data_IF_052431972925
#
_entry.id   IF_052431972925
#
_cell.length_a   1.000
_cell.length_b   1.000
_cell.length_c   1.000
_cell.angle_alpha   90.00
_cell.angle_beta   90.00
_cell.angle_gamma   90.00
#
_symmetry.space_group_name_H-M   'P 1'
#
loop_
_entity.id
_entity.type
_entity.pdbx_description
1 polymer ?
#
# COMPACT_ATOMS: atom_id res chain seq x y z
N UNK A 1 -4.89 12.57 -2.98
CA UNK A 1 -5.66 12.41 -4.31
C UNK A 1 -6.97 12.90 -4.16
N UNK A 2 -7.82 11.88 -3.52
CA UNK A 2 -9.10 12.08 -3.32
C UNK A 2 -9.59 13.86 -3.02
N UNK A 3 -8.61 13.91 -2.02
CA UNK A 3 -8.88 15.76 -1.76
C UNK A 3 -8.61 17.03 -3.07
N UNK A 4 -7.73 16.46 -3.81
CA UNK A 4 -7.39 17.15 -4.51
C UNK A 4 -8.21 17.04 -6.21
N UNK A 5 -8.86 16.65 -5.97
CA UNK A 5 -10.04 16.00 -7.03
C UNK A 5 -11.48 16.76 -6.30
N UNK A 6 -11.78 16.51 -5.61
CA UNK A 6 -13.28 17.26 -4.68
C UNK A 6 -12.87 18.78 -4.56
N UNK A 7 -11.95 19.23 -4.22
CA UNK A 7 -11.59 20.61 -4.17
C UNK A 7 -10.97 21.46 -5.65
N UNK A 8 -11.26 20.71 -6.47
CA UNK A 8 -11.00 21.33 -7.70
C UNK A 8 -9.56 21.44 -7.96
N UNK A 9 -8.77 21.49 -7.30
CA UNK A 9 -6.86 21.71 -7.27
C UNK A 9 -6.13 20.65 -8.20
N UNK A 10 -7.03 19.55 -8.63
CA UNK A 10 -6.05 18.99 -9.58
C UNK A 10 -6.13 19.62 -11.02
N UNK A 11 -6.64 20.67 -11.04
CA UNK A 11 -6.29 21.39 -12.54
C UNK A 11 -5.16 22.33 -12.45
N UNK A 12 -4.81 22.29 -11.51
CA UNK A 12 -3.93 23.23 -11.31
C UNK A 12 -2.16 22.52 -10.82
N UNK A 13 -2.29 21.22 -10.38
CA UNK A 13 -1.20 20.22 -10.60
C UNK A 13 -0.49 19.38 -11.59
N UNK A 14 0.27 19.31 -12.15
CA UNK A 14 0.19 17.85 -12.68
C UNK A 14 1.68 17.02 -11.91
N UNK A 15 0.79 15.54 -12.95
CA UNK A 15 1.27 14.26 -11.72
C UNK A 15 1.97 13.31 -12.45
N UNK A 16 3.12 12.69 -12.53
CA UNK A 16 3.61 11.78 -13.35
C UNK A 16 3.72 10.81 -12.17
N UNK A 17 3.44 9.28 -12.66
CA UNK A 17 3.16 7.95 -12.08
C UNK A 17 4.32 7.72 -11.64
N UNK A 18 5.14 7.11 -10.79
CA UNK A 18 6.32 6.81 -10.25
C UNK A 18 6.45 5.48 -11.07
N UNK A 19 7.74 5.31 -11.62
CA UNK A 19 8.03 4.11 -12.56
C UNK A 19 8.40 2.81 -11.69
N UNK A 20 9.12 2.85 -10.99
CA UNK A 20 9.60 1.74 -10.13
C UNK A 20 9.21 1.83 -8.54
N UNK A 21 9.15 1.41 -7.78
CA UNK A 21 8.57 0.92 -6.40
C UNK A 21 10.38 -0.04 -6.11
N UNK A 22 11.30 0.33 -4.75
CA UNK A 22 12.54 -0.52 -4.42
C UNK A 22 12.69 -0.76 -3.76
N UNK A 23 13.08 -1.94 -3.06
CA UNK A 23 13.20 -2.22 -1.67
C UNK A 23 14.63 -3.10 -1.70
N UNK A 24 15.49 -2.56 -0.49
CA UNK A 24 16.74 -3.94 -0.45
C UNK A 24 17.34 -3.11 0.92
N UNK A 25 18.43 -3.39 0.61
CA UNK A 25 19.77 -2.91 1.72
C UNK A 25 20.29 -2.01 1.01
N UNK A 26 21.27 -1.03 2.16
CA UNK A 26 22.57 -0.25 0.91
C UNK A 26 22.97 -0.51 0.35
N UNK A 27 23.10 -1.91 0.38
CA UNK A 27 23.85 -2.80 -1.25
C UNK A 27 23.29 -3.62 -1.54
N UNK A 28 22.13 -3.49 -1.66
CA UNK A 28 21.40 -4.43 -3.01
C UNK A 28 19.54 -3.88 -2.69
N UNK A 29 19.15 -3.88 -4.30
CA UNK A 29 18.07 -2.89 -4.12
C UNK A 29 17.47 -3.80 -5.33
N UNK A 30 16.15 -4.18 -4.75
CA UNK A 30 15.42 -4.98 -5.82
C UNK A 30 14.10 -4.69 -6.17
N UNK A 31 13.59 -5.09 -7.03
CA UNK A 31 12.22 -3.92 -7.52
C UNK A 31 10.72 -4.83 -6.87
N UNK A 32 10.23 -4.49 -6.09
CA UNK A 32 8.85 -4.48 -5.37
C UNK A 32 7.70 -4.74 -6.76
N UNK A 33 7.49 -6.19 -6.66
CA UNK A 33 5.76 -6.92 -7.26
C UNK A 33 4.97 -5.50 -7.57
N UNK A 34 4.59 -5.15 -8.21
CA UNK A 34 3.56 -3.94 -7.99
C UNK A 34 2.34 -4.20 -8.71
N UNK A 35 2.24 -5.94 -9.68
CA UNK A 35 1.55 -6.44 -9.73
C UNK A 35 1.50 -7.78 -9.39
N UNK A 36 -0.01 -8.55 -9.43
CA UNK A 36 -0.07 -10.17 -9.84
C UNK A 36 0.69 -10.64 -10.66
N UNK A 37 0.74 -10.34 -11.94
CA UNK A 37 1.68 -10.67 -12.98
C UNK A 37 3.45 -10.78 -12.88
N UNK A 38 3.84 -9.63 -11.72
CA UNK A 38 4.87 -9.11 -11.21
C UNK A 38 5.74 -10.17 -10.22
N UNK A 39 4.60 -10.30 -9.40
CA UNK A 39 4.64 -11.79 -8.39
C UNK A 39 4.86 -12.81 -9.24
N UNK A 40 4.41 -13.20 -9.91
CA UNK A 40 4.29 -14.21 -10.74
C UNK A 40 6.07 -14.46 -11.80
N UNK A 41 6.12 -13.25 -11.75
CA UNK A 41 7.45 -13.67 -12.81
C UNK A 41 8.96 -12.95 -12.27
N UNK A 42 8.52 -12.64 -10.70
CA UNK A 42 9.57 -12.41 -10.53
C UNK A 42 10.59 -13.74 -9.50
N UNK A 43 11.62 -13.62 -10.33
CA UNK A 43 12.58 -14.66 -10.39
C UNK A 43 13.09 -14.88 -8.35
N UNK A 44 13.24 -13.73 -7.56
CA UNK A 44 14.04 -13.45 -6.66
C UNK A 44 13.13 -13.83 -5.41
N UNK A 45 11.54 -14.65 -5.65
CA UNK A 45 10.59 -15.71 -4.42
C UNK A 45 10.52 -16.59 -4.98
N UNK A 46 10.74 -17.52 -4.68
CA UNK A 46 10.52 -18.92 -4.59
C UNK A 46 8.73 -19.13 -4.66
N UNK A 47 8.61 -19.91 -5.93
CA UNK A 47 7.01 -20.55 -5.96
C UNK A 47 6.24 -20.90 -4.72
N UNK A 48 6.49 -21.02 -3.59
CA UNK A 48 5.65 -21.19 -2.57
C UNK A 48 5.55 -20.00 -1.63
N UNK A 49 6.80 -18.94 -1.66
CA UNK A 49 6.52 -18.08 -1.11
C UNK A 49 5.38 -16.97 -1.99
N UNK A 50 5.32 -16.86 -3.45
CA UNK A 50 4.58 -16.71 -4.01
C UNK A 50 3.02 -17.18 -3.97
N UNK A 51 2.80 -18.20 -3.69
CA UNK A 51 1.73 -18.67 -3.04
C UNK A 51 1.02 -18.15 -1.40
N UNK A 52 1.98 -18.33 -0.46
CA UNK A 52 1.65 -17.17 0.40
C UNK A 52 1.66 -15.58 0.67
N UNK A 53 2.12 -15.21 -0.07
CA UNK A 53 1.69 -13.61 -0.72
C UNK A 53 0.67 -13.62 -1.42
N UNK A 54 0.11 -14.51 -2.48
CA UNK A 54 -1.19 -14.39 -2.95
C UNK A 54 -1.77 -14.39 -1.76
N UNK A 55 -1.97 -15.46 -0.75
CA UNK A 55 -2.94 -15.65 -0.19
C UNK A 55 -3.33 -14.64 0.86
N UNK A 56 -2.24 -13.99 1.27
CA UNK A 56 -1.95 -13.07 2.19
C UNK A 56 -2.70 -11.90 2.01
N UNK A 57 -2.36 -11.24 0.44
CA UNK A 57 -3.11 -10.44 0.13
C UNK A 57 -4.49 -10.35 -0.58
N UNK A 58 -5.23 -11.67 -0.40
CA UNK A 58 -6.06 -12.21 -0.63
C UNK A 58 -7.09 -11.99 0.41
N UNK A 59 -6.93 -12.36 1.56
CA UNK A 59 -7.05 -12.48 2.90
C UNK A 59 -7.46 -11.14 3.30
N UNK A 60 -6.28 -9.70 3.04
CA UNK A 60 -6.30 -8.43 3.28
C UNK A 60 -7.34 -8.01 2.80
N UNK A 61 -7.35 -8.15 1.50
CA UNK A 61 -8.22 -7.58 0.70
C UNK A 61 -10.28 -8.32 0.68
N UNK A 62 -10.29 -9.24 1.10
CA UNK A 62 -11.63 -10.14 1.79
C UNK A 62 -11.87 -9.26 3.36
N UNK A 63 -11.24 -8.71 4.28
CA UNK A 63 -11.46 -8.13 5.34
C UNK A 63 -11.30 -6.40 5.13
N UNK A 64 -10.89 -6.20 4.03
CA UNK A 64 -11.40 -4.73 3.62
C UNK A 64 -12.79 -3.80 3.67
N UNK A 65 -14.24 -4.28 3.14
CA UNK A 65 -15.44 -4.24 3.85
C UNK A 65 -15.54 -4.29 5.00
N UNK A 66 -15.22 -4.85 5.63
CA UNK A 66 -15.74 -5.00 6.96
C UNK A 66 -14.70 -3.77 7.95
N UNK A 67 -13.76 -4.06 7.67
CA UNK A 67 -12.46 -2.71 8.64
C UNK A 67 -12.84 -1.08 7.87
N UNK A 68 -13.33 -0.87 6.66
CA UNK A 68 -13.24 0.27 5.77
C UNK A 68 -14.37 0.16 4.78
N UNK A 69 -15.76 0.35 5.42
CA UNK A 69 -17.20 0.32 5.03
C UNK A 69 -17.37 1.55 4.00
N UNK A 70 -16.87 2.82 3.89
CA UNK A 70 -17.27 3.59 3.25
C UNK A 70 -15.84 4.03 2.32
N UNK A 71 -14.86 3.28 2.05
CA UNK A 71 -14.02 3.26 1.42
C UNK A 71 -14.25 2.18 0.07
N UNK A 72 -14.14 2.45 -1.48
CA UNK A 72 -14.51 2.00 -2.43
C UNK A 72 -13.86 0.30 -2.31
N UNK A 73 -14.78 -0.51 -2.65
CA UNK A 73 -14.05 -1.76 -2.71
C UNK A 73 -12.61 -2.18 -3.51
N UNK A 74 -12.03 -3.21 -3.27
CA UNK A 74 -10.64 -3.15 -4.23
C UNK A 74 -11.38 -3.86 -5.30
N UNK A 75 -10.58 -4.10 -6.51
CA UNK A 75 -10.63 -4.34 -7.28
C UNK A 75 -10.71 -5.87 -7.41
N UNK A 76 -12.07 -6.49 -7.88
CA UNK A 76 -12.00 -7.89 -7.87
C UNK A 76 -11.02 -8.90 -8.44
N UNK A 77 -9.33 -8.13 -9.02
CA UNK A 77 -8.81 -9.26 -9.66
C UNK A 77 -8.19 -9.58 -7.88
N UNK A 78 -8.28 -8.80 -6.89
CA UNK A 78 -7.45 -9.06 -5.68
C UNK A 78 -8.73 -10.40 -4.50
N UNK A 79 -9.48 -10.27 -4.85
CA UNK A 79 -10.62 -11.30 -4.15
C UNK A 79 -10.70 -12.31 -4.24
N UNK A 80 -10.16 -13.40 -4.42
CA UNK A 80 -10.20 -14.52 -4.71
C UNK A 80 -11.34 -15.21 -3.83
N UNK A 81 -12.54 -16.13 -4.18
CA UNK A 81 -13.44 -16.27 -2.78
C UNK A 81 -12.91 -17.34 -2.24
N UNK A 82 -11.61 -17.99 -2.51
CA UNK A 82 -10.57 -19.35 -1.67
C UNK A 82 -10.39 -18.86 -0.28
N UNK A 83 -10.15 -17.52 -0.03
CA UNK A 83 -9.10 -17.38 1.15
C UNK A 83 -10.43 -17.57 2.30
N UNK A 84 -9.87 -18.03 3.69
CA UNK A 84 -10.41 -18.61 4.99
C UNK A 84 -10.31 -17.00 5.49
N UNK A 85 -11.78 -16.47 5.26
CA UNK A 85 -11.67 -15.21 6.16
C UNK A 85 -11.86 -15.04 7.46
N UNK A 86 -10.48 -14.60 7.75
CA UNK A 86 -10.09 -14.59 9.14
C UNK A 86 -10.63 -13.15 9.21
N UNK A 87 -12.04 -12.89 10.58
CA UNK A 87 -12.85 -11.65 10.83
C UNK A 87 -11.96 -10.79 11.12
N UNK A 88 -12.34 -9.36 10.76
CA UNK A 88 -11.16 -8.41 11.29
C UNK A 88 -11.50 -8.02 12.89
N UNK A 89 -12.48 -8.97 13.35
CA UNK A 89 -12.30 -8.90 15.15
C UNK A 89 -11.62 -9.57 15.80
N UNK A 90 -11.31 -10.56 14.57
CA UNK A 90 -10.29 -11.56 15.36
C UNK A 90 -8.36 -11.18 15.04
N UNK A 91 -8.25 -9.70 14.57
CA UNK A 91 -7.41 -9.17 14.50
C UNK A 91 -7.16 -8.55 15.75
N UNK A 92 -6.52 -9.00 16.18
CA UNK A 92 -5.59 -8.03 18.14
C UNK A 92 -4.39 -8.55 17.67
N UNK A 93 -3.86 -7.73 18.37
CA UNK A 93 -2.13 -7.14 18.78
C UNK A 93 -1.72 -6.65 17.29
N UNK A 94 -0.28 -6.57 17.43
CA UNK A 94 0.39 -6.49 16.32
C UNK A 94 0.42 -7.11 15.05
N UNK A 95 0.72 -6.21 13.89
CA UNK A 95 0.74 -6.44 12.63
C UNK A 95 1.93 -7.92 11.92
N UNK A 96 3.21 -7.47 12.79
CA UNK A 96 4.44 -8.40 12.75
C UNK A 96 2.98 -9.96 13.08
N UNK A 97 2.93 -10.22 14.06
CA UNK A 97 2.15 -11.45 14.63
C UNK A 97 1.26 -11.88 13.68
N UNK A 98 0.48 -10.96 13.49
CA UNK A 98 -0.74 -11.43 12.12
C UNK A 98 -0.09 -11.29 10.60
N UNK A 99 0.94 -11.29 10.47
CA UNK A 99 2.06 -11.55 9.19
C UNK A 99 2.46 -13.67 9.58
N UNK A 100 3.38 -13.44 10.96
CA UNK A 100 3.09 -14.76 11.59
C UNK A 100 2.09 -15.91 11.24
N UNK A 101 1.54 -15.85 11.39
CA UNK A 101 -0.21 -16.35 11.89
C UNK A 101 -0.42 -17.12 10.37
N UNK A 102 -0.44 -15.71 9.20
CA UNK A 102 -0.21 -15.62 7.78
C UNK A 102 0.83 -16.10 6.71
N UNK A 103 1.69 -16.93 8.11
CA UNK A 103 2.73 -18.32 7.52
C UNK A 103 4.05 -17.44 6.19
N UNK A 104 3.82 -15.59 6.41
CA UNK A 104 4.93 -15.67 5.53
C UNK A 104 6.07 -15.28 5.78
N UNK A 105 6.75 -15.02 4.97
CA UNK A 105 8.55 -15.45 5.08
C UNK A 105 9.18 -14.36 5.62
N UNK A 106 10.13 -14.26 6.48
CA UNK A 106 10.55 -13.05 7.00
C UNK A 106 11.44 -12.57 6.09
N UNK A 107 11.06 -12.58 4.75
CA UNK A 107 11.98 -11.65 4.10
C UNK A 107 10.34 -11.03 3.09
N UNK A 108 9.87 -11.61 3.16
CA UNK A 108 7.94 -11.25 2.83
C UNK A 108 7.44 -10.05 3.41
N UNK A 109 7.82 -10.40 5.41
CA UNK A 109 7.35 -9.71 6.52
C UNK A 109 8.11 -8.25 5.91
N UNK A 110 9.12 -8.29 6.35
CA UNK A 110 10.41 -6.84 6.01
C UNK A 110 9.77 -5.98 4.55
N UNK A 111 9.82 -6.56 3.50
CA UNK A 111 8.78 -6.38 2.13
C UNK A 111 7.76 -5.62 2.60
N UNK A 112 6.80 -6.49 3.69
CA UNK A 112 5.19 -5.54 3.73
C UNK A 112 5.89 -4.70 4.60
N UNK A 113 6.59 -4.53 5.74
CA UNK A 113 6.67 -3.72 6.12
C UNK A 113 7.10 -2.33 6.09
N UNK A 114 8.34 -2.45 5.12
CA UNK A 114 9.14 -1.07 4.95
C UNK A 114 8.69 -1.09 3.32
N UNK A 115 8.47 -1.85 2.15
CA UNK A 115 7.97 -1.23 1.47
C UNK A 115 6.28 -0.78 0.90
N UNK A 116 5.58 -1.33 1.50
CA UNK A 116 4.06 -1.34 1.83
C UNK A 116 3.71 -0.32 2.48
N UNK A 117 3.86 -0.81 4.02
CA UNK A 117 3.45 0.20 5.45
C UNK A 117 4.78 1.10 5.13
N UNK A 118 5.50 1.31 4.22
CA UNK A 118 6.79 2.88 4.13
C UNK A 118 7.15 2.87 5.58
N UNK A 119 7.51 1.91 6.62
CA UNK A 119 7.86 1.98 8.24
C UNK A 119 9.48 2.38 7.52
N UNK A 120 9.86 3.04 8.45
CA UNK A 120 11.18 3.42 8.46
C UNK A 120 12.44 1.83 9.73
N UNK A 121 13.48 1.24 8.90
CA UNK A 121 13.78 0.85 9.24
C UNK A 121 14.44 0.74 10.73
N UNK A 122 14.67 2.15 11.22
CA UNK A 122 15.09 2.90 12.48
C UNK A 122 13.81 3.42 13.42
N UNK A 123 12.89 2.29 13.52
CA UNK A 123 12.05 2.56 14.60
C UNK A 123 12.84 1.39 15.70
N UNK A 124 13.73 2.49 16.33
CA UNK A 124 14.44 2.01 17.95
C UNK A 124 13.28 1.15 18.69
N UNK A 125 13.58 0.41 19.43
CA UNK A 125 13.08 -0.74 20.52
C UNK A 125 11.69 0.02 21.12
N UNK A 126 11.35 1.46 20.96
CA UNK A 126 10.31 1.95 21.80
C UNK A 126 9.24 2.14 20.58
N UNK A 127 9.42 2.40 19.53
CA UNK A 127 8.39 2.61 18.29
C UNK A 127 7.38 1.56 18.73
N UNK A 128 6.33 1.77 18.68
CA UNK A 128 4.81 0.93 19.18
C UNK A 128 4.78 0.25 17.16
N UNK A 129 4.87 -0.96 17.33
CA UNK A 129 4.31 -1.73 16.16
C UNK A 129 3.33 -1.37 15.78
N UNK A 130 2.67 -1.37 14.28
CA UNK A 130 1.41 -0.91 13.58
C UNK A 130 0.37 -1.73 14.02
N UNK A 131 -1.01 -1.74 14.45
CA UNK A 131 -2.16 -2.75 14.95
C UNK A 131 -1.96 -3.33 13.46
N UNK A 132 -2.18 -4.87 14.01
CA UNK A 132 -2.97 -5.56 12.79
C UNK A 132 -4.27 -4.52 11.70
N UNK A 133 -4.62 -4.28 12.65
CA UNK A 133 -5.98 -3.23 11.43
C UNK A 133 -5.23 -2.34 10.59
N UNK A 134 -4.45 -1.68 11.41
CA UNK A 134 -3.89 -0.37 10.45
C UNK A 134 -2.65 -0.98 9.62
N UNK A 135 -2.69 -2.23 10.19
CA UNK A 135 -1.70 -2.87 8.76
C UNK A 135 -2.24 -3.33 7.52
N UNK A 136 -3.51 -3.76 8.00
CA UNK A 136 -4.27 -4.33 6.91
C UNK A 136 -5.04 -3.39 6.22
N UNK A 137 -5.36 -2.00 6.61
CA UNK A 137 -5.85 -0.93 6.11
C UNK A 137 -4.80 -0.48 5.17
N UNK A 138 -3.78 -0.07 5.76
CA UNK A 138 -2.75 0.08 4.60
C UNK A 138 -1.78 -0.45 3.41
N UNK A 139 -2.39 -2.08 3.68
CA UNK A 139 -2.56 -2.84 2.41
C UNK A 139 -3.14 -2.48 1.76
N UNK A 140 -4.25 -2.27 2.22
CA UNK A 140 -5.50 -2.38 1.22
C UNK A 140 -5.59 -1.04 0.58
N UNK A 141 -5.12 0.30 1.07
CA UNK A 141 -4.93 1.46 0.48
C UNK A 141 -4.00 1.34 -0.76
N UNK A 142 -2.55 0.29 -0.34
CA UNK A 142 -1.68 0.48 -1.12
C UNK A 142 -2.35 -0.55 -2.37
N UNK A 143 -2.82 -1.62 -2.07
CA UNK A 143 -3.52 -2.68 -3.32
C UNK A 143 -4.58 -2.12 -4.01
N UNK A 144 -5.14 -0.75 -3.61
CA UNK A 144 -6.45 -0.07 -4.29
C UNK A 144 -5.26 1.39 -5.03
N UNK A 145 -4.52 1.27 -4.50
CA UNK A 145 -3.59 2.77 -5.69
C UNK A 145 -3.02 1.99 -6.73
N UNK A 146 -2.68 0.25 -6.69
CA UNK A 146 -1.80 0.15 -7.11
C UNK A 146 -2.73 0.07 -8.72
N UNK A 147 -1.82 0.18 -9.92
CA UNK A 147 -2.69 0.29 -11.42
C UNK A 147 -3.84 1.80 -12.04
N UNK A 148 -3.98 2.10 -11.12
CA UNK A 148 -5.00 3.37 -10.81
C UNK A 148 -4.15 4.30 -11.86
N UNK A 149 -3.20 4.47 -12.11
CA UNK A 149 -2.48 5.77 -12.82
C UNK A 149 -1.27 5.56 -13.54
N UNK A 150 -0.48 4.16 -13.46
CA UNK A 150 0.21 3.36 -13.75
C UNK A 150 0.86 1.91 -13.03
N UNK A 151 1.78 1.50 -13.26
CA UNK A 151 2.44 0.48 -12.56
C UNK A 151 2.30 0.24 -11.32
N UNK A 152 3.14 1.60 -10.49
CA UNK A 152 2.87 1.60 -9.12
C UNK A 152 1.62 2.44 -8.43
N UNK A 153 2.18 2.31 -6.59
CA UNK A 153 0.78 3.01 -6.54
C UNK A 153 1.23 4.60 -6.05
N UNK A 154 2.09 5.02 -6.48
CA UNK A 154 2.70 6.29 -6.22
C UNK A 154 2.79 7.42 -7.80
N UNK A 155 2.26 8.67 -6.88
CA UNK A 155 2.41 9.74 -7.85
C UNK A 155 3.35 11.03 -7.67
N UNK A 156 4.41 11.19 -8.67
CA UNK A 156 5.13 12.46 -8.39
C UNK A 156 4.51 13.89 -8.91
N UNK A 157 4.83 14.87 -8.42
CA UNK A 157 4.39 16.15 -8.96
C UNK A 157 5.87 16.54 -9.83
N UNK A 158 5.56 17.28 -10.96
CA UNK A 158 6.31 17.72 -11.90
C UNK A 158 7.39 18.62 -11.94
N UNK A 159 6.47 19.38 -10.78
CA UNK A 159 7.97 20.76 -10.18
C UNK A 159 7.95 20.51 -9.08
N UNK A 160 7.71 19.26 -8.36
CA UNK A 160 8.51 18.83 -7.07
C UNK A 160 6.88 18.95 -6.03
N UNK A 161 7.24 18.63 -4.52
CA UNK A 161 6.29 18.92 -3.93
C UNK A 161 5.40 20.19 -3.69
N UNK A 162 6.16 21.29 -3.80
CA UNK A 162 6.20 22.82 -3.46
C UNK A 162 5.02 23.32 -4.32
N UNK A 163 4.08 22.47 -5.57
CA UNK A 163 2.83 22.88 -6.11
C UNK A 163 1.76 22.52 -5.34
N UNK A 164 1.81 21.44 -4.09
CA UNK A 164 0.59 21.49 -3.41
C UNK A 164 0.00 22.45 -2.76
N UNK A 165 1.04 23.19 -2.06
CA UNK A 165 0.72 24.13 -1.05
C UNK A 165 0.46 25.47 -1.90
N UNK A 166 0.91 25.82 -3.22
CA UNK A 166 0.53 27.11 -3.79
C UNK A 166 -0.43 26.74 -4.65
N UNK A 167 -1.23 25.73 -5.10
CA UNK A 167 -2.36 25.03 -5.50
C UNK A 167 -3.06 25.36 -4.55
N UNK A 168 -3.19 25.04 -3.27
CA UNK A 168 -4.21 25.59 -1.93
C UNK A 168 -4.25 26.82 -1.49
N UNK A 169 -2.87 27.50 -2.04
CA UNK A 169 -2.63 28.89 -1.67
C UNK A 169 -3.72 29.65 -2.91
N UNK A 170 -3.60 29.76 -4.11
CA UNK A 170 -4.44 29.63 -5.05
C UNK A 170 -6.15 29.14 -4.91
N UNK A 171 -6.42 28.10 -4.47
CA UNK A 171 -7.21 28.20 -4.67
C UNK A 171 -8.27 29.10 -3.35
N UNK A 172 -7.42 29.06 -2.02
CA UNK A 172 -7.48 30.34 -0.55
C UNK A 172 -8.40 31.53 -1.40
N UNK A 173 -7.17 32.12 -2.31
CA UNK A 173 -7.11 33.32 -2.89
C UNK A 173 -8.35 33.31 -3.78
N UNK A 174 -8.91 32.42 -4.51
CA UNK A 174 -10.05 32.46 -5.27
C UNK A 174 -11.68 32.81 -4.51
N UNK A 175 -11.40 32.20 -3.28
CA UNK A 175 -12.71 32.34 -2.16
C UNK A 175 -12.67 33.59 -1.04
N UNK A 176 -11.59 34.57 -1.73
CA UNK A 176 -11.43 35.47 -0.70
C UNK A 176 -10.63 35.48 0.63
N UNK A 177 -9.44 34.70 0.72
CA UNK A 177 -8.64 34.41 1.79
C UNK A 177 -7.93 35.76 2.18
#
# INVERSE_FOLDING_TARGET
>A
VGALRSSGVSAYVEFKPVQAHLYGSAHALARVPCSKADIFASASIPLVEKRQLMKFLQSCAAMQPELEPDVDALPQAAAAPDAPGQRPEELCGDFVDFMRSQRLSPQLQQMALHAILCLPRTLGAGAAAPSAKDGVRAVCCHLRSLGQFGSTAYLSGFYGSGELPQAFCRLCAVWGG
#
